data_IF_822744907659
#
_entry.id   IF_822744907659
#
_cell.length_a   1.000
_cell.length_b   1.000
_cell.length_c   1.000
_cell.angle_alpha   90.00
_cell.angle_beta   90.00
_cell.angle_gamma   90.00
#
_symmetry.space_group_name_H-M   'P 1'
#
loop_
_entity.id
_entity.type
_entity.pdbx_description
1 polymer ?
#
# COMPACT_ATOMS: atom_id res chain seq x y z
N UNK A 1 -17.37 7.69 -5.10
CA UNK A 1 -16.22 6.46 -5.32
C UNK A 1 -16.83 5.11 -5.51
N UNK A 2 -15.96 4.34 -7.14
CA UNK A 2 -16.09 3.36 -7.12
C UNK A 2 -15.80 2.95 -6.43
N UNK A 3 -16.23 1.25 -6.22
CA UNK A 3 -15.68 -0.09 -4.95
C UNK A 3 -14.45 -0.65 -5.80
N UNK A 4 -14.66 -0.44 -6.96
CA UNK A 4 -13.28 -1.21 -8.04
C UNK A 4 -12.27 -0.30 -7.49
N UNK A 5 -12.02 0.72 -7.19
CA UNK A 5 -10.90 1.70 -6.70
C UNK A 5 -10.76 1.56 -5.38
N UNK A 6 -11.01 1.19 -4.70
CA UNK A 6 -10.74 0.73 -3.30
C UNK A 6 -9.86 -0.41 -3.28
N UNK A 7 -8.91 -0.47 -2.67
CA UNK A 7 -8.14 -1.35 -2.14
C UNK A 7 -7.62 -1.78 -0.55
N UNK A 8 -7.24 -3.10 -0.40
CA UNK A 8 -6.66 -3.65 0.86
C UNK A 8 -5.51 -3.45 1.05
N UNK A 9 -4.81 -3.02 1.92
CA UNK A 9 -3.35 -3.43 2.61
C UNK A 9 -3.35 -4.77 2.95
N UNK A 10 -3.13 -5.88 2.54
CA UNK A 10 -3.06 -7.24 3.12
C UNK A 10 -1.74 -7.59 3.57
N UNK A 11 -1.87 -7.99 4.70
CA UNK A 11 -0.46 -8.57 6.01
C UNK A 11 -0.84 -9.48 6.28
N UNK A 12 0.20 -10.71 6.97
CA UNK A 12 -0.38 -11.57 7.87
C UNK A 12 -0.87 -10.81 9.01
N UNK A 13 -2.16 -11.61 9.43
CA UNK A 13 -2.88 -11.60 10.99
C UNK A 13 -1.67 -10.99 11.97
N UNK A 14 -1.68 -10.31 12.63
CA UNK A 14 -1.09 -9.85 14.16
C UNK A 14 0.34 -8.98 13.74
N UNK A 15 0.16 -9.30 12.51
CA UNK A 15 1.73 -8.66 12.02
C UNK A 15 2.39 -7.02 12.78
N UNK A 16 1.14 -6.61 12.84
CA UNK A 16 1.02 -5.35 13.02
C UNK A 16 1.22 -5.23 14.73
N UNK A 17 0.84 -5.53 15.65
CA UNK A 17 0.73 -6.03 16.61
C UNK A 17 2.28 -6.63 17.27
N UNK A 18 3.24 -7.24 16.24
CA UNK A 18 4.23 -7.42 16.99
C UNK A 18 5.74 -6.17 16.81
N UNK A 19 5.02 -5.40 16.35
CA UNK A 19 5.74 -3.73 16.02
C UNK A 19 5.35 -2.81 17.72
N UNK A 20 5.84 -3.37 18.60
CA UNK A 20 5.66 -2.55 20.12
C UNK A 20 5.39 -1.01 19.69
N UNK A 21 6.17 -0.67 18.92
CA UNK A 21 5.51 1.22 19.01
C UNK A 21 4.72 1.41 18.07
N UNK A 22 3.55 0.47 17.35
CA UNK A 22 2.37 0.70 16.91
C UNK A 22 1.73 0.76 18.30
N UNK A 23 1.67 -0.03 19.55
CA UNK A 23 0.82 0.39 20.19
C UNK A 23 -0.97 -0.10 20.39
N UNK A 24 -0.52 -1.18 19.14
CA UNK A 24 -2.41 -1.52 19.05
C UNK A 24 -2.68 -2.07 20.15
N UNK A 25 -4.02 -1.66 20.63
CA UNK A 25 -4.93 -2.77 21.23
C UNK A 25 -6.00 -3.68 20.75
N UNK A 26 -6.24 -4.71 22.00
CA UNK A 26 -6.77 -5.79 21.09
C UNK A 26 -5.46 -7.30 20.56
N UNK A 27 -6.33 -8.14 20.02
CA UNK A 27 -5.66 -9.35 19.01
C UNK A 27 -6.38 -9.30 17.84
N UNK A 28 -5.52 -8.76 16.67
CA UNK A 28 -5.38 -9.64 15.26
C UNK A 28 -5.77 -10.45 14.82
N UNK A 29 -6.62 -11.17 14.65
CA UNK A 29 -6.92 -12.57 13.87
C UNK A 29 -7.30 -12.46 12.43
N UNK A 30 -7.42 -11.30 11.83
CA UNK A 30 -8.69 -11.49 10.62
C UNK A 30 -7.52 -11.14 9.38
N UNK A 31 -7.73 -12.43 8.79
CA UNK A 31 -6.94 -13.14 7.89
C UNK A 31 -7.33 -11.63 6.49
N UNK A 32 -6.38 -12.16 5.07
CA UNK A 32 -6.34 -10.53 3.95
C UNK A 32 -7.91 -10.77 3.92
N UNK A 33 -8.39 -12.49 3.50
CA UNK A 33 -9.34 -12.48 2.80
C UNK A 33 -10.58 -12.30 3.62
N UNK A 34 -11.00 -12.43 5.16
CA UNK A 34 -11.85 -11.77 5.98
C UNK A 34 -11.94 -10.69 6.02
N UNK A 35 -10.89 -9.25 5.67
CA UNK A 35 -10.63 -8.11 5.07
C UNK A 35 -11.10 -7.73 4.41
N UNK A 36 -10.80 -8.47 3.19
CA UNK A 36 -11.72 -8.21 1.88
C UNK A 36 -13.25 -8.22 2.01
N UNK A 37 -13.71 -9.24 2.87
CA UNK A 37 -14.99 -9.34 3.14
C UNK A 37 -15.94 -8.85 4.33
N UNK A 38 -14.97 -8.23 5.03
CA UNK A 38 -15.62 -7.51 5.85
C UNK A 38 -15.33 -5.85 5.92
N UNK A 39 -14.69 -5.30 4.48
CA UNK A 39 -14.72 -4.36 3.76
C UNK A 39 -15.17 -4.31 2.61
N UNK A 40 -15.62 -5.02 1.97
CA UNK A 40 -16.47 -5.73 0.70
C UNK A 40 -15.45 -4.87 0.02
N UNK A 41 -14.04 -4.91 -0.42
CA UNK A 41 -12.75 -4.79 -1.08
C UNK A 41 -12.63 -5.91 -2.23
N UNK A 42 -12.13 -5.89 -3.34
CA UNK A 42 -12.18 -7.35 -3.83
C UNK A 42 -10.42 -7.34 -4.48
N UNK A 43 -9.51 -6.08 -4.17
CA UNK A 43 -8.32 -5.59 -4.89
C UNK A 43 -7.49 -5.72 -3.49
N UNK A 44 -6.45 -5.82 -3.90
CA UNK A 44 -5.50 -6.01 -2.50
C UNK A 44 -3.97 -5.75 -2.82
N UNK A 45 -3.64 -5.08 -2.25
CA UNK A 45 -1.52 -4.82 -2.23
C UNK A 45 -1.42 -5.77 -0.81
N UNK A 46 -0.86 -6.82 -1.80
CA UNK A 46 -0.09 -8.26 -0.51
C UNK A 46 1.34 -7.67 -0.52
N UNK A 47 1.34 -7.26 1.13
CA UNK A 47 2.62 -7.18 1.48
C UNK A 47 3.58 -7.77 2.31
N UNK A 48 4.71 -8.05 2.10
CA UNK A 48 5.03 -8.46 3.26
C UNK A 48 6.10 -7.85 4.43
N UNK A 49 5.74 -8.57 5.62
CA UNK A 49 6.49 -7.81 6.80
C UNK A 49 7.75 -8.85 6.94
N UNK A 50 8.50 -8.16 7.75
CA UNK A 50 9.59 -8.55 8.68
C UNK A 50 9.82 -10.16 9.01
N UNK A 51 7.92 -10.54 9.65
CA UNK A 51 7.30 -11.87 10.21
C UNK A 51 6.85 -12.85 9.34
N UNK A 52 7.17 -13.06 8.04
CA UNK A 52 6.83 -13.14 6.70
C UNK A 52 7.73 -13.89 5.97
N UNK A 53 9.00 -13.97 6.59
CA UNK A 53 10.23 -14.91 6.00
C UNK A 53 9.70 -16.23 4.86
N UNK A 54 8.76 -17.11 5.74
CA UNK A 54 8.18 -17.82 5.14
C UNK A 54 6.56 -18.15 3.91
N UNK A 55 6.23 -16.88 3.33
CA UNK A 55 5.22 -16.59 3.23
C UNK A 55 5.44 -16.49 1.43
N UNK A 56 4.89 -17.99 1.05
CA UNK A 56 4.96 -18.21 -0.42
C UNK A 56 3.40 -17.09 -1.20
N UNK A 57 3.77 -16.04 -1.36
CA UNK A 57 2.92 -15.69 -2.24
C UNK A 57 1.94 -16.50 -3.58
N UNK A 58 2.41 -17.11 -3.89
CA UNK A 58 1.47 -18.14 -4.78
C UNK A 58 0.41 -18.90 -3.85
N UNK A 59 1.20 -19.48 -2.94
CA UNK A 59 -0.36 -19.94 -1.93
C UNK A 59 -1.23 -18.75 -1.54
N UNK A 60 -0.69 -17.27 -1.15
CA UNK A 60 -1.20 -16.31 -0.90
C UNK A 60 -2.57 -16.16 -2.32
N UNK A 61 -1.77 -15.64 -3.25
CA UNK A 61 -2.74 -15.92 -4.53
C UNK A 61 -4.03 -16.95 -4.33
N UNK A 62 -3.76 -18.13 -4.23
CA UNK A 62 -4.71 -19.14 -4.22
C UNK A 62 -5.43 -19.38 -3.32
N UNK A 63 -5.26 -18.32 -1.92
CA UNK A 63 -6.24 -18.12 -0.64
C UNK A 63 -7.03 -17.22 -0.86
N UNK A 64 -6.66 -16.04 -2.16
CA UNK A 64 -6.98 -14.87 -2.47
C UNK A 64 -7.84 -15.12 -3.46
N UNK A 65 -8.58 -15.91 -3.80
CA UNK A 65 -9.09 -16.24 -4.75
C UNK A 65 -10.30 -15.64 -5.43
N UNK A 66 -11.12 -14.56 -4.56
CA UNK A 66 -12.10 -13.66 -5.27
C UNK A 66 -11.46 -12.26 -5.12
N UNK A 67 -10.01 -12.12 -4.96
CA UNK A 67 -9.51 -11.04 -5.46
C UNK A 67 -9.43 -10.89 -7.12
N UNK A 68 -10.10 -9.61 -7.35
CA UNK A 68 -9.54 -9.06 -9.01
C UNK A 68 -8.27 -8.60 -9.07
N UNK A 69 -8.26 -7.53 -8.27
CA UNK A 69 -6.58 -7.67 -8.67
C UNK A 69 -5.88 -7.88 -7.45
N UNK A 70 -4.66 -7.64 -7.96
CA UNK A 70 -3.58 -7.97 -6.80
C UNK A 70 -1.90 -7.57 -7.34
N UNK A 71 -1.86 -6.70 -5.86
CA UNK A 71 0.17 -6.33 -6.04
C UNK A 71 0.20 -6.50 -5.20
N UNK A 72 1.61 -6.88 -5.58
CA UNK A 72 2.93 -7.88 -4.61
C UNK A 72 3.79 -7.51 -4.03
N UNK A 73 4.45 -7.09 -3.26
CA UNK A 73 5.60 -6.35 -2.64
C UNK A 73 6.92 -7.22 -3.36
N UNK A 74 8.03 -6.26 -3.74
CA UNK A 74 9.25 -6.38 -4.35
C UNK A 74 9.66 -6.27 -3.03
N UNK A 75 9.56 -5.11 -2.07
CA UNK A 75 10.12 -4.90 -0.84
C UNK A 75 9.00 -4.61 -0.17
N UNK A 76 8.87 -5.16 0.86
CA UNK A 76 8.07 -5.26 1.75
C UNK A 76 7.76 -4.17 3.06
N UNK A 77 7.02 -4.17 4.19
CA UNK A 77 6.89 -3.23 5.21
C UNK A 77 8.12 -3.52 6.01
N UNK A 78 8.64 -1.79 6.83
CA UNK A 78 9.93 -2.53 7.41
C UNK A 78 10.99 -2.66 6.68
N UNK A 79 10.97 -2.77 5.06
CA UNK A 79 11.73 -3.11 4.15
C UNK A 79 11.89 -4.87 3.39
N UNK A 80 10.79 -5.37 3.90
CA UNK A 80 11.19 -6.99 3.94
C UNK A 80 11.64 -7.18 2.72
N UNK A 81 12.87 -7.73 2.07
CA UNK A 81 12.93 -8.19 0.79
C UNK A 81 13.95 -9.49 1.00
N UNK A 82 13.75 -10.31 0.12
CA UNK A 82 14.63 -11.54 -0.12
C UNK A 82 15.84 -11.16 -1.31
N UNK A 83 15.93 -10.18 -2.13
CA UNK A 83 17.03 -9.86 -2.46
C UNK A 83 18.50 -9.87 -1.55
N UNK A 84 18.62 -9.45 -0.26
CA UNK A 84 19.81 -9.99 0.63
C UNK A 84 19.76 -11.66 0.80
N UNK A 85 18.85 -11.99 0.13
CA UNK A 85 19.11 -13.97 0.74
C UNK A 85 19.50 -14.35 -0.44
N UNK A 86 19.93 -13.07 -1.62
CA UNK A 86 19.90 -14.31 -3.61
C UNK A 86 19.03 -14.26 -4.37
N UNK A 87 17.30 -13.65 -3.56
CA UNK A 87 16.74 -14.81 -4.48
C UNK A 87 15.91 -12.80 -5.26
N UNK A 88 15.32 -13.32 -6.11
CA UNK A 88 14.72 -11.84 -7.48
C UNK A 88 13.21 -12.12 -6.67
N UNK A 89 13.06 -11.15 -5.73
CA UNK A 89 11.64 -11.16 -5.47
C UNK A 89 10.86 -10.31 -7.03
N UNK A 90 11.65 -10.00 -7.98
CA UNK A 90 10.88 -9.12 -8.86
C UNK A 90 10.91 -10.12 -10.36
N UNK A 91 11.67 -11.60 -10.13
CA UNK A 91 11.52 -12.55 -11.05
C UNK A 91 10.04 -13.13 -10.56
N UNK A 92 10.25 -13.79 -8.90
CA UNK A 92 8.89 -14.02 -8.55
C UNK A 92 7.87 -13.90 -8.68
N UNK A 93 7.59 -12.27 -8.87
CA UNK A 93 6.35 -11.61 -9.18
C UNK A 93 5.91 -11.76 -10.82
N UNK A 94 7.25 -11.72 -11.64
CA UNK A 94 6.66 -11.68 -13.27
C UNK A 94 6.21 -13.18 -13.62
N UNK A 95 6.81 -14.19 -12.57
CA UNK A 95 6.26 -15.87 -12.85
C UNK A 95 5.02 -15.93 -12.18
N UNK A 96 4.93 -15.16 -11.47
CA UNK A 96 3.40 -15.35 -10.63
C UNK A 96 2.24 -14.50 -11.44
N UNK A 97 2.90 -13.44 -11.91
CA UNK A 97 1.90 -12.50 -13.18
C UNK A 97 1.32 -13.55 -14.21
N UNK A 98 2.31 -14.40 -14.52
CA UNK A 98 2.35 -15.14 -15.69
C UNK A 98 1.50 -15.98 -15.48
N UNK A 99 1.34 -16.86 -14.35
CA UNK A 99 0.73 -17.59 -13.96
C UNK A 99 -1.00 -17.24 -13.65
N UNK A 100 -1.04 -15.82 -12.87
CA UNK A 100 -2.40 -16.01 -12.20
C UNK A 100 -2.36 -14.32 -13.05
N UNK A 101 -3.53 -14.01 -13.76
CA UNK A 101 -3.50 -12.59 -14.73
C UNK A 101 -4.17 -11.86 -13.51
N UNK A 102 -4.62 -12.06 -12.37
CA UNK A 102 -4.93 -11.05 -11.55
C UNK A 102 -3.83 -10.52 -10.39
N UNK A 103 -2.54 -10.86 -10.94
CA UNK A 103 -1.65 -10.33 -10.72
C UNK A 103 -0.72 -9.02 -11.33
N UNK A 104 -1.35 -7.86 -11.18
CA UNK A 104 -1.43 -6.40 -11.85
C UNK A 104 -0.39 -5.88 -11.90
N UNK A 105 0.66 -6.06 -10.72
CA UNK A 105 2.11 -5.20 -10.55
C UNK A 105 2.56 -5.69 -9.49
N UNK A 106 3.66 -4.98 -9.12
CA UNK A 106 4.61 -5.12 -7.92
C UNK A 106 5.03 -3.89 -7.31
N UNK A 107 5.34 -3.81 -5.81
CA UNK A 107 4.91 -2.29 -4.94
C UNK A 107 6.20 -2.23 -4.10
N UNK A 108 6.99 -1.43 -4.16
CA UNK A 108 8.22 -1.16 -3.14
C UNK A 108 7.68 -0.35 -1.98
N UNK A 109 7.69 -1.03 -0.58
CA UNK A 109 7.08 -0.46 0.54
C UNK A 109 8.32 -0.12 1.49
N UNK A 110 8.42 1.28 1.85
CA UNK A 110 9.76 1.44 2.74
C UNK A 110 10.90 1.57 2.37
N UNK A 111 10.95 1.87 1.04
CA UNK A 111 12.50 2.04 0.72
C UNK A 111 12.84 3.15 0.25
N UNK A 112 12.17 4.54 0.62
CA UNK A 112 12.94 5.54 1.16
C UNK A 112 13.75 5.56 2.20
N UNK A 113 15.12 5.11 2.30
CA UNK A 113 16.15 5.16 3.27
C UNK A 113 17.24 5.27 2.94
N UNK A 114 18.20 6.20 3.33
CA UNK A 114 19.70 6.41 2.70
C UNK A 114 20.29 5.05 2.41
N UNK A 115 20.38 3.84 2.74
CA UNK A 115 20.99 2.64 2.34
C UNK A 115 20.17 2.14 0.71
N UNK A 116 19.05 2.33 1.34
CA UNK A 116 18.28 1.93 -0.32
C UNK A 116 18.24 2.62 -1.18
N UNK A 117 18.29 3.93 -0.74
CA UNK A 117 18.70 4.96 -1.91
C UNK A 117 19.65 4.95 -2.78
N UNK A 118 21.10 4.33 -2.06
CA UNK A 118 22.20 4.20 -2.70
C UNK A 118 22.15 2.85 -3.55
N UNK A 119 20.99 1.79 -3.44
CA UNK A 119 21.28 0.87 -4.04
C UNK A 119 19.95 0.74 -5.02
N UNK A 120 18.98 1.60 -4.89
CA UNK A 120 17.94 1.73 -5.71
C UNK A 120 18.17 3.24 -6.29
N UNK A 121 18.76 3.17 -7.68
CA UNK A 121 19.08 4.69 -8.22
C UNK A 121 18.24 4.63 -9.21
N UNK A 122 18.21 5.56 -9.24
CA UNK A 122 17.08 5.71 -10.92
C UNK A 122 17.18 5.07 -12.09
N UNK A 123 18.67 4.39 -12.10
CA UNK A 123 18.80 3.34 -13.64
C UNK A 123 18.48 2.31 -13.10
N UNK A 124 18.47 1.64 -11.63
CA UNK A 124 18.08 0.45 -11.50
C UNK A 124 16.64 0.47 -11.33
N UNK A 125 15.78 1.12 -10.92
CA UNK A 125 14.71 1.53 -10.60
C UNK A 125 13.73 1.48 -12.02
N UNK A 126 14.39 2.11 -13.23
CA UNK A 126 14.25 2.34 -14.60
C UNK A 126 14.17 0.90 -15.15
N UNK A 127 15.56 -0.21 -15.05
CA UNK A 127 15.52 -1.50 -15.32
C UNK A 127 14.53 -2.57 -15.07
N UNK A 128 14.25 -2.29 -13.39
CA UNK A 128 13.11 -3.01 -12.85
C UNK A 128 11.01 -2.43 -13.74
N UNK A 129 11.29 -1.49 -13.56
CA UNK A 129 10.31 -0.88 -14.56
C UNK A 129 9.92 -1.39 -15.69
N UNK A 130 11.25 -1.41 -16.77
CA UNK A 130 11.38 -1.99 -17.98
C UNK A 130 10.87 -3.64 -18.08
N UNK A 131 11.59 -4.45 -16.80
CA UNK A 131 11.35 -5.73 -16.58
C UNK A 131 10.00 -5.79 -16.06
N UNK A 132 8.98 -4.98 -15.69
CA UNK A 132 7.59 -5.66 -15.39
C UNK A 132 6.49 -5.40 -16.44
N UNK A 133 7.20 -4.30 -17.68
CA UNK A 133 6.45 -3.64 -18.68
C UNK A 133 6.92 -4.66 -19.52
N UNK A 134 7.68 -5.45 -20.15
CA UNK A 134 8.06 -6.32 -21.12
C UNK A 134 8.24 -7.70 -21.24
N UNK A 135 7.97 -8.09 -19.76
CA UNK A 135 8.51 -9.30 -19.10
C UNK A 135 7.19 -10.72 -19.55
N UNK A 136 6.46 -9.94 -20.05
CA UNK A 136 5.27 -11.03 -20.40
C UNK A 136 4.14 -9.82 -21.29
N UNK A 137 3.16 -10.52 -22.04
CA UNK A 137 2.24 -9.95 -22.97
C UNK A 137 1.36 -9.27 -22.10
N UNK A 138 1.40 -8.52 -21.04
CA UNK A 138 0.54 -7.57 -20.61
C UNK A 138 2.25 -6.59 -19.86
N UNK A 139 1.33 -4.85 -19.52
CA UNK A 139 2.29 -4.40 -18.92
C UNK A 139 1.88 -4.61 -17.50
N UNK A 140 2.81 -4.89 -16.40
CA UNK A 140 3.03 -4.39 -14.82
C UNK A 140 2.96 -3.50 -14.14
N UNK A 141 2.40 -2.59 -13.63
CA UNK A 141 2.27 -1.86 -13.05
C UNK A 141 3.77 -1.93 -11.74
N UNK A 142 4.91 -1.10 -11.74
CA UNK A 142 5.33 -0.42 -11.04
C UNK A 142 4.88 0.50 -9.82
N UNK A 143 4.60 0.06 -8.42
CA UNK A 143 3.77 1.15 -7.80
C UNK A 143 5.08 1.57 -6.60
N UNK A 144 5.07 2.22 -5.87
CA UNK A 144 5.52 3.11 -4.74
C UNK A 144 4.67 3.44 -3.66
N UNK A 145 5.64 3.71 -2.17
CA UNK A 145 4.78 4.04 -1.18
C UNK A 145 5.84 5.31 -0.83
N UNK A 146 5.24 6.32 -0.32
CA UNK A 146 5.56 7.67 -0.10
C UNK A 146 4.73 7.94 1.31
N UNK A 147 5.58 8.23 2.03
CA UNK A 147 5.30 8.81 3.39
C UNK A 147 5.54 10.80 4.00
N UNK A 148 4.64 11.42 4.40
CA UNK A 148 4.82 12.20 4.95
C UNK A 148 6.34 12.39 5.74
N UNK A 149 6.52 11.20 6.68
CA UNK A 149 8.11 11.35 7.30
C UNK A 149 9.04 11.49 6.35
N UNK A 150 8.94 10.99 4.76
CA UNK A 150 10.00 11.12 4.19
C UNK A 150 10.21 12.12 3.18
N UNK A 151 9.56 13.40 3.21
CA UNK A 151 9.86 14.66 2.54
C UNK A 151 11.58 14.69 2.77
N UNK A 152 11.58 14.64 3.83
CA UNK A 152 13.86 15.59 3.83
C UNK A 152 14.62 14.24 2.98
N UNK A 153 14.17 13.03 2.93
CA UNK A 153 15.09 12.40 1.75
C UNK A 153 15.17 12.96 0.07
N UNK A 154 16.04 12.26 -0.13
CA UNK A 154 16.37 12.44 -1.62
C UNK A 154 15.69 11.78 -2.53
N UNK A 155 13.81 11.57 -3.05
CA UNK A 155 13.57 10.66 -3.74
C UNK A 155 13.13 11.06 -5.29
N UNK A 156 12.94 12.41 -5.17
CA UNK A 156 12.46 12.87 -6.25
C UNK A 156 12.46 12.52 -7.51
N UNK A 157 13.80 12.24 -8.01
CA UNK A 157 14.47 11.86 -8.89
C UNK A 157 14.26 10.43 -9.56
N UNK A 158 13.81 9.41 -8.13
CA UNK A 158 13.55 8.55 -7.87
C UNK A 158 11.72 8.41 -8.78
N UNK A 159 11.07 8.88 -8.49
CA UNK A 159 9.71 9.22 -8.67
C UNK A 159 9.18 8.93 -9.82
N UNK A 160 9.85 9.20 -11.40
CA UNK A 160 9.84 9.60 -12.76
C UNK A 160 9.92 7.47 -13.13
N UNK A 161 10.33 7.26 -12.15
CA UNK A 161 10.43 5.24 -12.64
C UNK A 161 9.63 4.16 -12.00
N UNK A 162 8.28 5.02 -11.20
CA UNK A 162 7.11 4.54 -11.19
C UNK A 162 6.01 5.01 -12.02
N UNK A 163 5.19 3.45 -12.04
CA UNK A 163 3.88 4.20 -12.82
C UNK A 163 2.80 5.18 -11.84
N UNK A 164 2.82 3.95 -10.49
CA UNK A 164 2.15 4.37 -9.19
C UNK A 164 2.42 4.77 -8.15
N UNK A 165 1.58 5.44 -7.83
CA UNK A 165 2.44 6.06 -6.33
C UNK A 165 1.23 6.37 -5.72
N UNK A 166 1.76 5.27 -3.90
CA UNK A 166 0.42 5.83 -2.86
C UNK A 166 0.97 6.70 -1.68
N UNK A 167 0.50 7.89 -1.58
CA UNK A 167 0.44 8.40 -0.34
C UNK A 167 0.27 8.33 0.56
N UNK A 168 0.85 7.97 1.86
CA UNK A 168 -0.18 7.71 3.38
C UNK A 168 0.79 9.16 4.14
N UNK A 169 -0.08 9.44 5.07
CA UNK A 169 0.01 10.09 6.15
C UNK A 169 0.03 9.39 7.58
N UNK A 170 1.60 9.19 7.88
CA UNK A 170 1.97 8.40 8.74
C UNK A 170 1.63 9.06 10.28
N UNK A 171 1.92 9.96 10.94
CA UNK A 171 1.53 11.29 11.80
C UNK A 171 0.17 12.12 11.24
N UNK A 172 -0.66 11.49 12.61
CA UNK A 172 -2.25 11.63 12.12
C UNK A 172 -2.56 13.34 13.00
N UNK A 173 -1.46 14.23 13.27
CA UNK A 173 -2.00 15.54 12.90
C UNK A 173 -1.37 16.51 11.59
N UNK A 174 -0.78 15.62 10.77
CA UNK A 174 -0.27 15.84 9.30
C UNK A 174 -1.11 15.93 8.35
N UNK A 175 -2.58 15.02 8.83
CA UNK A 175 -3.83 15.14 8.00
C UNK A 175 -4.49 16.84 8.18
N UNK A 176 -3.94 17.81 9.11
CA UNK A 176 -4.62 18.88 9.18
C UNK A 176 -3.61 19.65 7.49
N UNK A 177 -2.58 19.19 7.37
CA UNK A 177 -2.08 19.35 5.50
C UNK A 177 -1.72 18.50 4.30
N UNK A 178 -3.19 17.69 4.43
CA UNK A 178 -3.03 16.49 3.72
C UNK A 178 -2.96 16.89 1.99
N UNK A 179 -3.75 18.28 1.79
CA UNK A 179 -3.79 19.26 0.81
C UNK A 179 -2.42 19.51 -0.10
N UNK A 180 -1.73 19.96 0.90
CA UNK A 180 -0.66 20.54 0.73
C UNK A 180 0.95 19.49 0.62
N UNK A 181 0.52 18.36 1.51
CA UNK A 181 1.52 16.95 1.39
C UNK A 181 1.43 16.27 -0.06
N UNK A 182 -0.09 16.02 -0.35
CA UNK A 182 -0.70 15.35 -1.27
C UNK A 182 0.31 16.48 -3.18
N UNK A 183 -0.11 17.35 -2.95
CA UNK A 183 0.40 18.32 -3.59
C UNK A 183 1.95 17.94 -4.12
N UNK A 184 2.62 18.42 -2.45
CA UNK A 184 4.34 18.26 -3.00
C UNK A 184 4.51 16.89 -3.57
N UNK A 185 3.70 15.98 -3.26
CA UNK A 185 4.22 14.42 -3.90
C UNK A 185 3.93 13.96 -5.08
N UNK A 186 2.72 14.81 -5.96
CA UNK A 186 2.13 14.96 -7.08
C UNK A 186 3.18 15.57 -8.05
N UNK A 187 3.81 16.75 -7.93
CA UNK A 187 4.41 17.38 -8.51
C UNK A 187 6.01 16.69 -8.53
N UNK A 188 6.60 15.89 -7.52
CA UNK A 188 7.59 15.09 -8.13
C UNK A 188 7.72 14.16 -8.62
N UNK A 189 6.74 13.41 -9.33
CA UNK A 189 6.47 12.21 -10.52
C UNK A 189 5.21 13.33 -11.25
N UNK A 190 5.59 13.55 -12.42
CA UNK A 190 4.31 14.10 -13.30
C UNK A 190 3.36 13.50 -14.13
N UNK A 191 3.77 12.30 -14.18
CA UNK A 191 3.26 10.96 -15.14
C UNK A 191 2.62 10.20 -14.24
N UNK A 192 2.97 10.25 -13.14
CA UNK A 192 2.21 8.78 -12.39
C UNK A 192 1.11 8.91 -12.05
N UNK A 193 0.27 8.06 -11.83
CA UNK A 193 -1.09 7.80 -10.78
C UNK A 193 -0.74 7.58 -9.55
N UNK A 194 -2.13 8.83 -9.62
CA UNK A 194 -1.91 8.93 -7.67
C UNK A 194 -2.88 8.14 -6.95
N UNK A 195 -2.49 7.28 -5.91
CA UNK A 195 -3.32 6.78 -4.85
C UNK A 195 -3.50 6.98 -3.67
N UNK A 196 -4.44 7.42 -2.59
CA UNK A 196 -4.40 7.80 -1.15
C UNK A 196 -4.40 6.54 -0.35
N UNK A 197 -3.70 6.51 0.28
CA UNK A 197 -3.04 5.50 1.41
C UNK A 197 -4.61 6.15 2.17
N UNK A 198 -5.39 4.94 3.36
CA UNK A 198 -6.06 5.61 4.39
C UNK A 198 -5.61 4.75 5.43
N UNK A 199 -5.04 5.36 6.64
CA UNK A 199 -4.95 4.80 7.77
C UNK A 199 -6.27 4.80 8.89
N UNK A 200 -6.71 4.19 9.48
CA UNK A 200 -7.95 4.05 10.49
C UNK A 200 -6.43 3.82 11.97
N UNK A 201 -5.58 4.05 12.01
CA UNK A 201 -4.66 4.33 12.87
C UNK A 201 -3.66 5.25 13.08
N UNK A 202 -3.07 6.17 13.80
CA UNK A 202 -2.19 7.00 14.06
C UNK A 202 -1.01 6.70 14.02
N UNK A 203 -0.60 5.45 13.56
CA UNK A 203 0.80 4.80 13.63
C UNK A 203 2.44 5.52 13.69
N UNK A 204 2.23 6.94 13.64
CA UNK A 204 3.01 7.62 14.23
C UNK A 204 3.31 8.14 15.47
N UNK A 205 2.42 8.33 15.99
CA UNK A 205 2.10 8.39 17.36
C UNK A 205 1.65 7.01 18.28
N UNK A 206 1.35 5.89 17.91
CA UNK A 206 0.87 4.94 18.70
C UNK A 206 -0.69 5.24 19.24
N UNK A 207 -1.55 5.79 18.47
CA UNK A 207 -2.52 5.81 18.77
C UNK A 207 -4.06 5.87 18.30
N UNK A 208 -5.42 5.58 18.71
CA UNK A 208 -6.58 5.71 17.79
C UNK A 208 -6.13 7.23 16.72
N UNK A 209 -6.66 6.95 15.88
CA UNK A 209 -7.00 7.92 14.91
C UNK A 209 -8.45 8.37 15.10
N UNK A 210 -9.13 9.73 15.46
CA UNK A 210 -10.41 10.57 15.89
C UNK A 210 -11.12 9.78 14.47
N UNK A 211 -12.32 9.91 14.94
CA UNK A 211 -13.69 10.31 14.08
C UNK A 211 -13.47 11.32 13.27
N UNK A 212 -13.28 12.44 13.37
CA UNK A 212 -13.02 13.45 12.41
C UNK A 212 -11.85 13.71 12.06
N UNK A 213 -10.40 13.32 12.11
CA UNK A 213 -9.45 13.07 11.22
C UNK A 213 -10.01 11.86 10.09
N UNK A 214 -10.62 10.58 10.69
CA UNK A 214 -11.30 9.88 9.81
C UNK A 214 -11.79 10.24 8.39
N UNK A 215 -12.83 11.22 9.46
CA UNK A 215 -13.80 11.54 8.13
C UNK A 215 -12.70 12.74 7.48
N UNK A 216 -12.29 13.75 7.49
CA UNK A 216 -11.55 14.07 6.83
C UNK A 216 -10.51 13.51 5.92
N UNK A 217 -9.91 12.52 6.32
CA UNK A 217 -9.08 11.55 4.92
C UNK A 217 -10.18 11.58 3.63
N UNK A 218 -11.14 10.68 4.26
CA UNK A 218 -12.17 10.55 3.14
C UNK A 218 -13.12 11.57 2.72
N UNK A 219 -13.47 12.55 2.88
CA UNK A 219 -13.48 13.54 2.32
C UNK A 219 -12.87 14.18 1.10
N UNK A 220 -11.65 14.21 1.82
CA UNK A 220 -10.02 14.61 1.11
C UNK A 220 -10.18 13.50 -0.46
N UNK A 221 -10.10 12.39 0.31
CA UNK A 221 -9.73 11.52 -1.19
C UNK A 221 -11.57 10.84 -2.09
N UNK A 222 -12.70 11.20 -1.67
CA UNK A 222 -13.64 11.53 -2.34
C UNK A 222 -13.63 12.47 -2.99
N UNK A 223 -12.97 13.95 -2.87
CA UNK A 223 -12.92 15.21 -3.18
C UNK A 223 -12.05 15.14 -4.88
N UNK A 224 -10.72 14.62 -4.22
CA UNK A 224 -9.55 13.93 -5.40
C UNK A 224 -9.75 12.98 -6.04
N UNK A 225 -10.78 12.20 -5.53
CA UNK A 225 -11.44 11.24 -6.89
C UNK A 225 -12.00 11.58 -7.84
N UNK A 226 -13.13 12.60 -7.42
CA UNK A 226 -13.61 12.94 -8.16
C UNK A 226 -13.30 14.20 -9.66
N UNK A 227 -12.40 15.18 -9.06
CA UNK A 227 -11.51 15.53 -9.97
C UNK A 227 -10.27 15.07 -10.66
N UNK A 228 -10.09 14.25 -10.28
CA UNK A 228 -9.48 12.72 -11.41
C UNK A 228 -8.26 12.94 -11.00
N UNK A 229 -8.00 13.34 -9.41
CA UNK A 229 -6.35 13.55 -9.15
C UNK A 229 -5.86 12.28 -8.48
N UNK A 230 -6.47 11.39 -8.16
CA UNK A 230 -6.39 10.26 -7.37
C UNK A 230 -7.17 8.80 -8.38
N UNK A 231 -6.46 7.69 -8.91
CA UNK A 231 -7.19 6.91 -9.14
C UNK A 231 -8.14 5.84 -8.50
N UNK A 232 -7.83 5.87 -6.81
CA UNK A 232 -8.24 5.50 -5.85
C UNK A 232 -7.62 5.39 -4.50
N UNK A 233 -8.26 4.60 -3.61
CA UNK A 233 -7.65 4.78 -2.17
C UNK A 233 -7.30 3.13 -1.69
N UNK A 234 -5.98 3.38 -0.66
CA UNK A 234 -5.73 1.98 -0.12
C UNK A 234 -5.77 2.19 1.46
N UNK A 235 -6.68 1.16 1.93
CA UNK A 235 -6.63 0.81 3.03
C UNK A 235 -6.22 0.03 4.24
N UNK A 236 -5.36 0.49 5.30
CA UNK A 236 -4.68 -0.07 6.34
C UNK A 236 -4.99 -0.24 7.45
N UNK A 237 -5.65 -1.55 7.75
CA UNK A 237 -5.05 -2.45 6.77
C UNK A 237 -6.11 -4.41 7.77
N UNK A 238 -6.08 -5.16 7.19
CA UNK A 238 -6.87 -6.20 8.21
C UNK A 238 -6.17 -6.77 9.29
N UNK A 239 -4.59 -6.05 9.69
CA UNK A 239 -4.58 -6.18 10.84
C UNK A 239 -5.01 -5.28 11.81
N UNK A 240 -5.40 -4.17 11.66
CA UNK A 240 -6.51 -3.46 12.60
C UNK A 240 -7.88 -3.18 12.28
N UNK A 241 -8.31 -4.49 11.56
CA UNK A 241 -10.16 -4.36 11.23
C UNK A 241 -11.12 -4.96 12.00
N UNK A 242 -10.25 -5.71 12.90
CA UNK A 242 -11.03 -6.86 13.95
C UNK A 242 -10.70 -6.24 15.34
N UNK A 243 -9.96 -5.42 15.68
CA UNK A 243 -9.40 -5.22 16.83
C UNK A 243 -10.83 -3.94 17.70
N UNK A 244 -11.58 -3.62 17.11
CA UNK A 244 -12.30 -2.68 17.53
C UNK A 244 -12.22 -0.95 17.67
N UNK A 245 -11.93 -0.83 16.29
CA UNK A 245 -11.68 0.88 16.20
C UNK A 245 -12.64 1.41 15.84
N UNK A 246 -13.51 2.56 16.33
CA UNK A 246 -14.19 3.43 15.36
C UNK A 246 -13.75 3.65 14.09
N UNK A 247 -12.53 3.82 14.08
CA UNK A 247 -12.01 4.71 12.34
C UNK A 247 -12.49 3.18 11.69
N UNK A 248 -12.47 1.80 11.97
CA UNK A 248 -12.58 0.72 11.34
C UNK A 248 -14.27 0.95 10.91
N UNK A 249 -14.82 1.04 11.69
CA UNK A 249 -16.33 1.24 11.38
C UNK A 249 -16.94 2.33 10.39
N UNK A 250 -16.33 3.42 10.85
CA UNK A 250 -16.37 4.21 9.64
C UNK A 250 -15.93 4.50 8.51
N UNK A 251 -14.61 3.51 8.45
CA UNK A 251 -14.25 3.16 6.99
C UNK A 251 -15.62 2.07 6.48
N UNK A 252 -15.58 1.17 6.97
CA UNK A 252 -17.04 0.04 6.62
C UNK A 252 -18.06 1.05 5.90
N UNK A 253 -18.46 2.19 6.63
CA UNK A 253 -19.87 2.23 6.57
C UNK A 253 -19.73 3.15 5.18
N UNK A 254 -18.69 3.68 5.35
CA UNK A 254 -18.32 4.76 4.12
C UNK A 254 -18.28 3.98 2.65
N UNK A 255 -17.72 3.26 2.80
CA UNK A 255 -17.30 1.70 1.38
C UNK A 255 -18.50 1.76 1.26
N UNK A 256 -19.83 0.92 2.28
CA UNK A 256 -20.87 0.56 1.81
C UNK A 256 -21.90 1.83 1.24
N UNK A 257 -21.56 2.84 1.29
CA UNK A 257 -21.63 3.97 0.55
C UNK A 257 -21.43 4.58 -0.80
N UNK A 258 -20.19 3.89 -0.94
CA UNK A 258 -19.92 3.79 -2.25
C UNK A 258 -20.43 3.07 -3.41
N UNK A 259 -20.48 3.54 -4.83
CA UNK A 259 -20.84 2.72 -5.93
C UNK A 259 -20.56 1.50 -6.30
#
# INVERSE_FOLDING_TARGET
>A
MDKDKIWLWGQTPGAHHKVEKYRLPGVNRMTVTEGMQSFGIENVCRVRMQVDKDLSFEKEIEILSDAKKIVLSIIGSGGCSYQEEGRDDLAEIIELARKYPKVTGGIMDDFIRPQRLETYTPDVLRRMRERLHTAIDRELDFWTVIYDRDFEQPFAERMREFDVCTYWTWYGENLLKLDEHFNFVREQGKNMRMMLGVYMWDYGNGQPLSSEKMYHQLEFADKKYKSGEIEGIILCSNCIGDIGLEAADIMRNWIQSCN
#
